data_IF_152250387537
#
_entry.id   IF_152250387537
#
_cell.length_a   1.000
_cell.length_b   1.000
_cell.length_c   1.000
_cell.angle_alpha   90.00
_cell.angle_beta   90.00
_cell.angle_gamma   90.00
#
_symmetry.space_group_name_H-M   'P 1'
#
loop_
_entity.id
_entity.type
_entity.pdbx_description
1 polymer ?
#
# COMPACT_ATOMS: atom_id res chain seq x y z
N UNK A 1 -33.49 -7.67 30.56
CA UNK A 1 -34.13 -7.32 28.84
C UNK A 1 -35.25 -6.18 29.91
N UNK A 2 -35.29 -5.25 29.91
CA UNK A 2 -35.93 -4.34 30.92
C UNK A 2 -36.45 -3.07 29.35
N UNK A 3 -37.56 -3.15 28.57
CA UNK A 3 -37.37 -2.19 27.72
C UNK A 3 -38.42 -0.70 28.30
N UNK A 4 -37.30 0.05 28.35
CA UNK A 4 -38.02 1.46 28.46
C UNK A 4 -38.45 2.21 27.85
N UNK A 5 -39.86 2.63 28.32
CA UNK A 5 -40.81 3.35 27.03
C UNK A 5 -40.48 4.63 26.72
N UNK A 6 -40.90 4.91 25.36
CA UNK A 6 -40.35 5.53 24.29
C UNK A 6 -40.84 6.94 25.12
N UNK A 7 -40.54 7.87 25.62
CA UNK A 7 -41.32 9.37 26.10
C UNK A 7 -39.95 10.50 25.48
N UNK A 8 -41.01 11.56 25.17
CA UNK A 8 -41.16 12.28 23.82
C UNK A 8 -40.22 14.09 24.34
N UNK A 9 -38.79 13.77 24.83
CA UNK A 9 -37.98 14.79 24.89
C UNK A 9 -36.63 14.83 24.39
N UNK A 10 -36.26 14.92 23.36
CA UNK A 10 -35.24 15.00 23.12
C UNK A 10 -34.14 16.20 23.69
N UNK A 11 -32.92 15.58 24.87
CA UNK A 11 -31.78 16.16 24.81
C UNK A 11 -31.04 15.26 24.57
N UNK A 12 -30.04 15.86 24.31
CA UNK A 12 -28.95 15.32 23.06
C UNK A 12 -27.66 14.93 23.75
N UNK A 13 -27.92 14.64 25.17
CA UNK A 13 -26.49 14.75 25.87
C UNK A 13 -26.70 13.31 26.09
N UNK A 14 -25.01 12.58 25.54
CA UNK A 14 -25.30 11.19 25.75
C UNK A 14 -24.41 11.00 27.07
N UNK A 15 -25.27 11.79 28.20
CA UNK A 15 -25.49 10.89 29.44
C UNK A 15 -25.23 9.37 29.54
N UNK A 16 -24.09 8.77 29.76
CA UNK A 16 -23.25 7.62 30.44
C UNK A 16 -24.26 7.55 31.70
N UNK A 17 -24.79 6.32 31.95
CA UNK A 17 -25.69 6.58 33.47
C UNK A 17 -24.19 6.52 34.60
N UNK A 18 -24.14 7.81 35.15
CA UNK A 18 -23.33 7.82 35.88
C UNK A 18 -23.88 7.05 36.88
N UNK A 19 -23.33 6.04 37.76
CA UNK A 19 -23.03 5.27 39.29
C UNK A 19 -24.23 4.46 39.29
N UNK A 20 -25.48 4.16 38.46
CA UNK A 20 -26.83 4.22 39.01
C UNK A 20 -26.64 3.05 38.92
N UNK A 21 -26.84 2.10 39.81
CA UNK A 21 -27.08 0.95 40.35
C UNK A 21 -28.20 0.38 39.91
N UNK A 22 -28.87 0.40 38.75
CA UNK A 22 -30.28 0.56 38.09
C UNK A 22 -29.77 -0.52 36.74
N UNK A 23 -28.61 -0.18 36.31
CA UNK A 23 -27.88 -0.91 34.75
C UNK A 23 -27.16 -2.08 35.44
N UNK A 24 -27.17 -2.88 34.93
CA UNK A 24 -26.14 -4.27 35.08
C UNK A 24 -25.56 -4.71 33.87
N UNK A 25 -25.82 -4.21 32.53
CA UNK A 25 -24.88 -4.48 31.62
C UNK A 25 -25.69 -2.99 30.52
N UNK A 26 -24.25 -2.54 29.92
CA UNK A 26 -24.68 -1.36 29.11
C UNK A 26 -23.93 -2.13 27.82
N UNK A 27 -25.35 -2.57 26.57
CA UNK A 27 -24.99 -2.47 25.26
C UNK A 27 -25.43 -1.38 24.05
N UNK A 28 -24.64 -0.69 23.82
CA UNK A 28 -24.62 0.72 23.02
C UNK A 28 -23.12 1.01 22.21
N UNK A 29 -23.54 1.44 21.11
CA UNK A 29 -22.15 1.64 20.76
C UNK A 29 -21.90 3.11 21.73
N UNK A 30 -20.49 2.82 22.19
CA UNK A 30 -20.29 4.25 22.77
C UNK A 30 -18.47 4.43 22.64
N UNK A 31 -17.77 5.29 22.54
CA UNK A 31 -16.65 5.50 22.27
C UNK A 31 -15.90 5.54 23.65
N UNK A 32 -14.71 4.40 23.70
CA UNK A 32 -13.79 3.81 24.86
C UNK A 32 -13.41 5.69 25.30
N UNK A 33 -13.50 6.20 26.41
CA UNK A 33 -12.97 6.69 26.85
C UNK A 33 -11.78 6.47 28.36
N UNK A 34 -11.16 7.36 28.47
CA UNK A 34 -10.25 7.01 29.72
C UNK A 34 -11.22 7.73 31.32
N UNK A 35 -12.04 8.87 30.94
CA UNK A 35 -13.15 9.05 32.23
C UNK A 35 -13.95 8.05 32.13
N UNK A 36 -14.23 6.97 31.29
CA UNK A 36 -15.28 5.67 31.44
C UNK A 36 -14.43 4.53 32.26
N UNK A 37 -13.12 4.57 32.71
CA UNK A 37 -12.60 2.85 33.10
C UNK A 37 -12.69 3.44 34.67
N UNK A 38 -13.15 4.28 35.32
CA UNK A 38 -13.27 4.21 36.50
C UNK A 38 -14.55 4.07 36.86
N UNK A 39 -15.82 4.30 36.19
CA UNK A 39 -16.90 3.90 36.36
C UNK A 39 -17.71 2.08 35.79
N UNK A 40 -16.78 2.31 34.75
CA UNK A 40 -17.31 0.67 34.10
C UNK A 40 -15.47 0.05 33.19
N UNK A 41 -16.41 -1.63 33.78
CA UNK A 41 -15.27 -2.37 32.66
C UNK A 41 -15.86 -2.55 31.39
N UNK A 42 -14.91 -1.94 30.41
CA UNK A 42 -14.91 -2.93 29.28
C UNK A 42 -14.94 -4.42 28.78
N UNK A 43 -15.37 -4.98 28.46
CA UNK A 43 -15.10 -6.30 28.33
C UNK A 43 -13.89 -6.34 26.95
N UNK A 44 -14.63 -5.56 25.54
CA UNK A 44 -13.73 -5.78 24.42
C UNK A 44 -14.19 -4.52 23.25
N UNK A 45 -13.01 -3.64 22.76
CA UNK A 45 -13.56 -3.44 21.51
C UNK A 45 -14.22 -3.95 20.69
N UNK A 46 -15.12 -4.27 20.47
CA UNK A 46 -16.06 -4.57 19.36
C UNK A 46 -15.79 -4.28 17.66
N UNK A 47 -15.73 -2.95 17.96
CA UNK A 47 -15.44 -2.06 16.59
C UNK A 47 -14.60 -0.80 16.74
N UNK A 48 -13.98 -1.17 15.71
CA UNK A 48 -12.73 0.27 15.68
C UNK A 48 -13.16 0.93 14.85
N UNK A 49 -13.70 2.38 14.78
CA UNK A 49 -13.97 3.14 13.73
C UNK A 49 -12.71 4.00 13.20
N UNK A 50 -12.73 3.44 11.73
CA UNK A 50 -11.56 4.32 10.59
C UNK A 50 -12.36 5.15 9.64
N UNK A 51 -11.58 6.70 10.32
CA UNK A 51 -12.55 7.58 9.53
C UNK A 51 -11.16 8.56 8.55
N UNK A 52 -11.53 8.65 7.30
CA UNK A 52 -10.70 9.38 6.33
C UNK A 52 -11.14 9.27 5.05
N UNK A 53 -10.48 9.62 4.17
CA UNK A 53 -10.71 10.07 2.77
C UNK A 53 -10.35 8.58 1.88
N UNK A 54 -11.24 8.20 1.12
CA UNK A 54 -11.38 7.71 0.17
C UNK A 54 -11.50 8.15 -1.33
N UNK A 55 -10.44 8.10 -2.45
CA UNK A 55 -10.36 8.13 -3.16
C UNK A 55 -9.72 7.29 -4.40
N UNK A 56 -9.97 7.65 -5.43
CA UNK A 56 -9.32 6.62 -7.13
C UNK A 56 -8.07 7.25 -7.25
N UNK A 57 -7.10 6.31 -7.06
CA UNK A 57 -6.25 6.69 -7.94
C UNK A 57 -5.99 5.80 -9.23
N UNK A 58 -5.70 6.85 -10.36
CA UNK A 58 -5.53 6.70 -11.68
C UNK A 58 -4.73 6.57 -12.05
N UNK A 59 -3.79 5.51 -11.59
CA UNK A 59 -1.77 5.22 -12.39
C UNK A 59 -1.85 5.78 -13.72
N UNK A 60 -1.66 7.12 -14.29
CA UNK A 60 -1.03 6.79 -15.69
C UNK A 60 0.03 6.96 -15.71
N UNK A 61 0.87 5.91 -15.57
CA UNK A 61 2.29 5.57 -15.58
C UNK A 61 2.42 5.20 -16.75
N UNK A 62 3.63 5.61 -17.82
CA UNK A 62 3.77 5.21 -19.24
C UNK A 62 4.33 3.87 -18.74
N UNK A 63 4.25 2.73 -19.63
CA UNK A 63 4.19 1.44 -19.97
C UNK A 63 5.83 1.65 -20.08
N UNK A 64 6.98 2.23 -20.46
CA UNK A 64 7.94 2.52 -21.21
C UNK A 64 9.16 2.31 -19.78
N UNK A 65 8.49 3.10 -18.57
CA UNK A 65 8.77 3.50 -17.07
C UNK A 65 9.50 2.42 -16.35
N UNK A 66 8.52 0.88 -16.54
CA UNK A 66 8.28 -0.06 -16.22
C UNK A 66 9.69 -1.01 -16.41
N UNK A 67 9.65 -1.15 -17.41
CA UNK A 67 10.94 -2.34 -18.01
C UNK A 67 11.86 -2.03 -17.81
N UNK A 68 12.31 -0.22 -17.56
CA UNK A 68 13.98 -0.07 -17.31
C UNK A 68 14.02 -0.24 -15.49
N UNK A 69 12.66 -0.10 -14.74
CA UNK A 69 12.73 -0.23 -12.95
C UNK A 69 13.20 -1.45 -12.95
N UNK A 70 13.46 -2.53 -13.46
CA UNK A 70 14.07 -3.84 -12.05
C UNK A 70 15.48 -3.27 -12.46
N UNK A 71 16.69 -3.08 -13.09
CA UNK A 71 17.58 -2.74 -12.40
C UNK A 71 17.98 -1.18 -13.13
N UNK A 72 18.95 -1.38 -11.33
CA UNK A 72 19.67 0.46 -11.88
C UNK A 72 20.52 1.01 -13.35
N UNK A 73 20.52 2.22 -13.40
CA UNK A 73 21.65 2.20 -14.09
C UNK A 73 22.77 1.68 -14.36
N UNK A 74 23.76 1.73 -12.88
CA UNK A 74 25.02 1.14 -13.01
C UNK A 74 24.87 -0.44 -13.37
N UNK A 75 23.60 -1.18 -13.49
CA UNK A 75 23.48 -2.59 -13.97
C UNK A 75 23.37 -2.69 -14.45
N UNK A 76 22.86 -1.77 -15.69
CA UNK A 76 22.60 -2.09 -17.17
C UNK A 76 24.00 -1.61 -17.83
N UNK A 77 24.30 -0.58 -17.56
CA UNK A 77 25.97 -0.34 -18.04
C UNK A 77 26.97 -1.68 -17.99
N UNK A 78 26.90 -2.19 -16.81
CA UNK A 78 27.63 -3.56 -15.95
C UNK A 78 27.12 -4.78 -17.28
N UNK A 79 26.08 -4.84 -17.87
CA UNK A 79 26.02 -5.65 -18.55
C UNK A 79 26.06 -5.51 -19.72
N UNK A 80 26.67 -4.13 -20.39
CA UNK A 80 26.93 -3.69 -22.14
C UNK A 80 28.19 -4.24 -21.53
N UNK A 81 28.93 -3.90 -20.63
CA UNK A 81 30.31 -3.91 -20.35
C UNK A 81 30.85 -5.77 -20.71
N UNK A 82 29.82 -6.39 -19.59
CA UNK A 82 30.54 -7.43 -20.04
C UNK A 82 30.03 -8.66 -21.01
N UNK A 83 28.99 -8.24 -22.10
CA UNK A 83 28.54 -8.78 -23.54
C UNK A 83 29.45 -7.99 -24.45
N UNK A 84 30.21 -6.74 -24.14
CA UNK A 84 31.56 -6.35 -24.95
C UNK A 84 33.00 -7.26 -24.96
N UNK A 85 33.00 -7.60 -23.66
CA UNK A 85 34.31 -8.07 -22.92
C UNK A 85 34.40 -9.70 -23.43
N UNK A 86 32.54 -9.89 -23.54
CA UNK A 86 33.14 -11.51 -23.39
C UNK A 86 33.10 -11.57 -25.12
N UNK A 87 32.45 -10.92 -25.96
CA UNK A 87 32.73 -10.56 -27.29
C UNK A 87 34.55 -10.78 -27.85
N UNK A 88 35.23 -9.90 -27.01
CA UNK A 88 36.53 -9.46 -27.37
C UNK A 88 37.02 -11.31 -26.61
N UNK A 89 36.56 -11.67 -25.57
CA UNK A 89 37.31 -12.86 -25.26
C UNK A 89 36.83 -14.33 -25.88
N UNK A 90 35.50 -14.31 -27.00
CA UNK A 90 35.48 -15.10 -28.12
C UNK A 90 36.04 -14.72 -28.65
N UNK A 91 36.29 -13.57 -29.71
CA UNK A 91 37.45 -13.09 -30.59
C UNK A 91 38.44 -13.51 -30.29
N UNK A 92 39.22 -13.21 -29.29
CA UNK A 92 40.34 -14.06 -28.64
C UNK A 92 40.56 -15.65 -29.11
N UNK A 93 39.58 -15.61 -28.50
CA UNK A 93 39.42 -17.63 -29.19
C UNK A 93 39.36 -18.10 -30.06
N UNK A 94 38.20 -17.62 -30.94
CA UNK A 94 38.16 -17.66 -32.10
C UNK A 94 39.76 -17.47 -33.32
N UNK A 95 40.42 -16.78 -32.75
CA UNK A 95 41.51 -16.11 -33.38
C UNK A 95 42.88 -17.09 -32.94
N UNK A 96 42.71 -17.78 -32.20
CA UNK A 96 43.83 -18.61 -31.41
C UNK A 96 43.45 -20.09 -32.49
N UNK A 97 41.70 -20.46 -32.09
CA UNK A 97 41.61 -21.60 -33.27
C UNK A 97 41.74 -21.52 -34.51
N UNK A 98 41.46 -20.23 -34.97
CA UNK A 98 41.70 -20.15 -36.44
C UNK A 98 43.66 -20.56 -36.97
N UNK A 99 44.40 -20.19 -35.80
CA UNK A 99 45.79 -20.44 -36.16
C UNK A 99 46.44 -21.84 -35.64
N UNK A 100 45.45 -22.86 -34.86
CA UNK A 100 45.85 -23.90 -35.26
C UNK A 100 44.69 -25.05 -35.97
N UNK A 101 43.90 -24.60 -36.38
CA UNK A 101 42.88 -25.79 -37.06
C UNK A 101 42.60 -24.72 -38.42
N UNK A 102 42.69 -23.42 -39.28
CA UNK A 102 42.21 -22.79 -39.89
C UNK A 102 41.13 -22.75 -39.88
N UNK A 103 40.46 -21.60 -40.67
CA UNK A 103 38.61 -21.04 -40.41
C UNK A 103 39.15 -19.35 -40.87
N UNK A 104 37.25 -19.54 -40.94
CA UNK A 104 37.05 -17.77 -41.57
C UNK A 104 36.55 -17.19 -39.90
N UNK A 105 37.55 -16.21 -39.37
CA UNK A 105 37.70 -15.58 -38.50
C UNK A 105 36.37 -13.62 -38.45
N UNK A 106 35.38 -13.50 -38.01
CA UNK A 106 34.76 -12.09 -38.44
C UNK A 106 34.10 -11.71 -36.69
N UNK A 107 35.02 -10.58 -36.51
CA UNK A 107 34.30 -9.99 -34.78
C UNK A 107 33.06 -9.58 -35.09
N UNK A 108 31.96 -9.27 -36.15
CA UNK A 108 31.03 -9.45 -36.41
C UNK A 108 30.15 -10.20 -36.11
N UNK A 109 30.70 -11.97 -35.99
CA UNK A 109 30.24 -13.11 -35.99
C UNK A 109 29.98 -13.39 -34.71
N UNK A 110 31.36 -13.22 -33.96
CA UNK A 110 31.22 -13.41 -32.65
C UNK A 110 30.02 -12.69 -31.85
N UNK A 111 30.82 -11.31 -32.29
CA UNK A 111 29.44 -10.31 -31.41
C UNK A 111 28.02 -10.48 -31.58
N UNK A 112 27.68 -11.00 -32.71
CA UNK A 112 26.40 -11.56 -32.77
C UNK A 112 25.83 -12.76 -32.44
N UNK A 113 26.98 -13.49 -31.98
CA UNK A 113 26.73 -14.83 -31.27
C UNK A 113 26.83 -14.26 -29.99
N UNK A 114 27.61 -13.64 -29.44
CA UNK A 114 27.21 -13.34 -27.60
C UNK A 114 25.99 -12.49 -27.61
N UNK A 115 25.70 -11.44 -28.82
CA UNK A 115 24.48 -10.97 -28.33
C UNK A 115 22.88 -12.10 -28.49
N UNK A 116 23.41 -12.88 -29.05
CA UNK A 116 21.93 -14.12 -29.65
C UNK A 116 22.13 -14.68 -28.37
N UNK A 117 23.22 -15.25 -27.40
CA UNK A 117 23.14 -15.79 -26.53
C UNK A 117 22.30 -15.07 -25.45
N UNK A 118 23.11 -13.90 -25.18
CA UNK A 118 22.25 -13.13 -24.11
C UNK A 118 20.57 -13.27 -24.33
N UNK A 119 20.08 -12.86 -25.30
CA UNK A 119 18.64 -12.72 -25.95
C UNK A 119 18.53 -13.95 -26.13
N UNK A 120 18.74 -15.03 -25.41
CA UNK A 120 18.47 -16.47 -25.57
C UNK A 120 18.45 -17.61 -26.64
N UNK A 121 18.60 -16.77 -27.73
CA UNK A 121 18.67 -17.12 -28.91
C UNK A 121 19.89 -17.78 -29.31
N UNK A 122 19.88 -19.29 -29.65
CA UNK A 122 20.79 -20.25 -30.24
C UNK A 122 20.98 -20.13 -31.58
N UNK A 123 22.25 -19.47 -32.63
CA UNK A 123 22.62 -19.38 -33.43
C UNK A 123 23.66 -20.54 -33.66
N UNK A 124 24.01 -21.21 -34.92
CA UNK A 124 25.15 -22.42 -35.00
C UNK A 124 26.24 -22.19 -34.57
N UNK A 125 26.51 -22.57 -33.80
CA UNK A 125 28.25 -22.38 -33.72
C UNK A 125 28.75 -23.45 -33.85
N UNK A 126 29.70 -22.98 -34.47
CA UNK A 126 30.60 -24.11 -35.44
C UNK A 126 32.30 -23.76 -34.46
N UNK A 127 32.18 -24.92 -33.32
CA UNK A 127 33.37 -24.83 -32.40
C UNK A 127 34.14 -26.01 -32.44
N UNK A 128 34.82 -25.93 -32.70
CA UNK A 128 35.83 -27.50 -32.81
C UNK A 128 37.00 -27.64 -31.68
N UNK A 129 37.14 -26.50 -30.94
CA UNK A 129 38.12 -26.65 -29.59
C UNK A 129 36.93 -26.64 -28.30
N UNK A 130 37.48 -27.95 -27.63
CA UNK A 130 37.00 -27.93 -25.99
C UNK A 130 37.19 -26.45 -25.56
N UNK A 131 38.35 -25.61 -25.25
CA UNK A 131 38.28 -24.45 -24.65
C UNK A 131 36.85 -23.52 -25.59
N UNK A 132 36.71 -23.20 -26.42
CA UNK A 132 35.67 -22.08 -26.91
C UNK A 132 34.52 -22.63 -26.69
N UNK A 133 34.69 -24.47 -26.29
CA UNK A 133 32.66 -24.95 -26.57
C UNK A 133 32.77 -24.18 -24.19
N UNK A 134 33.59 -24.68 -23.59
CA UNK A 134 33.22 -24.48 -22.41
C UNK A 134 33.11 -22.92 -22.00
N UNK A 135 33.80 -22.09 -22.46
CA UNK A 135 33.93 -20.39 -22.37
C UNK A 135 32.42 -20.19 -23.08
N UNK A 136 31.60 -20.66 -24.03
CA UNK A 136 29.98 -20.57 -24.55
C UNK A 136 29.30 -20.74 -23.53
N UNK A 137 29.67 -22.09 -22.87
CA UNK A 137 28.65 -22.92 -21.84
C UNK A 137 28.64 -21.57 -20.48
N UNK A 138 29.79 -21.50 -20.34
CA UNK A 138 29.68 -20.75 -18.74
C UNK A 138 28.95 -19.38 -19.20
N UNK A 139 29.22 -18.27 -20.22
CA UNK A 139 28.61 -17.72 -20.31
C UNK A 139 27.10 -17.43 -20.91
N UNK A 140 26.61 -18.49 -21.51
CA UNK A 140 25.10 -18.85 -21.48
C UNK A 140 24.37 -18.98 -20.24
N UNK A 141 25.06 -19.39 -19.21
CA UNK A 141 24.92 -20.05 -18.01
C UNK A 141 24.76 -18.50 -17.44
N UNK A 142 25.72 -17.69 -17.11
CA UNK A 142 26.00 -16.30 -16.64
C UNK A 142 24.61 -15.25 -17.62
N UNK A 143 24.25 -15.40 -18.25
CA UNK A 143 23.48 -14.60 -19.10
C UNK A 143 21.75 -15.14 -18.86
N UNK A 144 21.98 -16.69 -18.42
CA UNK A 144 20.61 -17.36 -18.34
C UNK A 144 20.07 -16.74 -16.79
N UNK A 145 21.36 -16.63 -15.71
CA UNK A 145 21.07 -16.31 -14.07
C UNK A 145 21.06 -14.87 -14.64
N UNK A 146 20.84 -14.08 -15.31
CA UNK A 146 21.09 -12.41 -15.14
C UNK A 146 19.84 -12.30 -15.78
N UNK A 147 19.49 -13.42 -16.32
CA UNK A 147 17.93 -12.62 -17.15
C UNK A 147 17.09 -13.43 -15.55
N UNK A 148 17.02 -14.83 -15.50
CA UNK A 148 15.93 -15.08 -13.71
C UNK A 148 16.42 -14.42 -13.48
N UNK A 149 17.08 -13.29 -12.84
CA UNK A 149 17.12 -12.52 -12.04
C UNK A 149 16.33 -11.15 -12.15
N UNK A 150 16.23 -10.82 -13.75
CA UNK A 150 15.33 -9.66 -14.66
C UNK A 150 14.50 -9.87 -14.00
N UNK A 151 13.52 -10.95 -14.67
CA UNK A 151 12.29 -11.60 -14.58
C UNK A 151 11.58 -11.73 -13.24
N UNK A 152 12.55 -12.33 -12.08
CA UNK A 152 12.11 -11.74 -10.94
C UNK A 152 12.00 -10.22 -10.29
N UNK A 153 12.66 -9.86 -10.46
CA UNK A 153 12.49 -8.39 -9.90
C UNK A 153 12.00 -7.47 -10.75
N UNK A 154 11.23 -7.74 -11.85
CA UNK A 154 10.53 -7.49 -12.45
C UNK A 154 8.55 -7.74 -12.29
N UNK A 155 9.06 -8.88 -11.74
CA UNK A 155 7.87 -9.63 -11.37
C UNK A 155 7.60 -9.07 -10.24
N UNK A 156 8.33 -8.85 -9.54
CA UNK A 156 8.08 -8.40 -7.87
C UNK A 156 7.60 -6.32 -7.95
N UNK A 157 8.11 -5.85 -8.60
CA UNK A 157 7.88 -4.73 -8.82
C UNK A 157 6.46 -4.42 -9.35
N UNK A 158 6.13 -5.25 -10.10
CA UNK A 158 4.88 -5.73 -11.02
C UNK A 158 3.65 -5.56 -9.69
N UNK A 159 3.94 -6.37 -8.99
CA UNK A 159 3.11 -7.00 -7.62
C UNK A 159 2.91 -5.64 -6.72
N UNK A 160 4.04 -5.05 -6.68
CA UNK A 160 4.26 -4.22 -5.32
C UNK A 160 4.19 -2.89 -5.92
N UNK A 161 4.24 -2.75 -7.27
CA UNK A 161 3.42 -1.27 -7.94
C UNK A 161 2.23 -0.90 -7.16
N UNK A 162 1.09 -2.02 -6.62
CA UNK A 162 -0.13 -1.25 -6.33
C UNK A 162 0.10 -0.53 -5.05
N UNK A 163 1.07 -0.48 -4.78
CA UNK A 163 1.02 0.00 -2.28
C UNK A 163 1.96 1.28 -2.75
N UNK A 164 1.44 2.24 -3.44
CA UNK A 164 2.20 4.28 -3.18
C UNK A 164 1.41 4.49 -2.67
N UNK A 165 1.37 4.17 -0.75
CA UNK A 165 0.59 4.84 0.01
C UNK A 165 0.78 6.36 0.11
N UNK A 166 -0.47 6.89 -0.31
CA UNK A 166 -0.68 8.10 -0.39
C UNK A 166 -0.79 8.33 1.07
N UNK A 167 -0.17 9.56 1.72
CA UNK A 167 -0.52 10.27 3.19
C UNK A 167 -1.35 11.11 3.15
N UNK A 168 -1.73 11.58 4.18
CA UNK A 168 -2.88 12.95 4.45
C UNK A 168 -1.72 13.94 4.01
N UNK A 169 -0.48 14.24 4.27
CA UNK A 169 0.60 15.09 3.56
C UNK A 169 0.17 15.28 2.08
N UNK A 170 0.63 14.56 1.69
CA UNK A 170 0.77 13.67 -0.09
C UNK A 170 -0.69 14.50 -0.83
N UNK A 171 -1.89 13.88 0.12
CA UNK A 171 -3.32 14.21 -0.43
C UNK A 171 -3.59 16.15 -0.16
N UNK A 172 -3.10 16.43 1.33
CA UNK A 172 -3.27 17.79 1.23
C UNK A 172 -2.40 18.65 0.37
N UNK A 173 -1.26 17.81 -0.17
CA UNK A 173 -0.66 18.98 -1.32
C UNK A 173 -1.26 18.82 -2.61
N UNK A 174 -2.16 17.63 -3.03
CA UNK A 174 -2.39 17.24 -4.13
C UNK A 174 -3.96 18.06 -4.76
N UNK A 175 -3.96 18.29 -5.78
CA UNK A 175 -5.17 18.58 -7.30
C UNK A 175 -6.35 17.88 -6.78
N UNK A 176 -6.65 16.85 -5.65
CA UNK A 176 -7.76 16.17 -5.21
C UNK A 176 -8.94 17.06 -4.77
N UNK A 177 -10.16 17.20 -5.84
CA UNK A 177 -11.49 17.97 -4.53
C UNK A 177 -11.94 17.42 -3.37
N UNK A 178 -11.74 18.14 -2.42
CA UNK A 178 -12.58 17.97 -0.95
C UNK A 178 -14.46 17.54 -1.20
N UNK A 179 -14.33 16.27 -0.98
CA UNK A 179 -16.18 16.37 -0.87
C UNK A 179 -16.32 15.35 0.87
N UNK A 180 -17.44 16.46 1.34
CA UNK A 180 -17.98 15.55 2.77
C UNK A 180 -19.35 14.80 2.74
N UNK A 181 -19.58 13.79 3.08
CA UNK A 181 -20.92 13.17 2.88
C UNK A 181 -22.07 13.49 3.87
N UNK A 182 -23.37 14.20 3.61
CA UNK A 182 -24.20 15.07 4.24
C UNK A 182 -24.26 14.67 5.78
N UNK A 183 -24.55 13.21 5.86
CA UNK A 183 -25.00 12.71 6.85
C UNK A 183 -23.81 12.44 8.01
N UNK A 184 -22.23 12.81 7.68
CA UNK A 184 -21.32 12.83 8.77
C UNK A 184 -20.88 14.15 8.52
N UNK A 185 -21.30 15.40 8.17
CA UNK A 185 -21.27 16.84 8.40
C UNK A 185 -20.84 16.91 9.69
N UNK A 186 -22.08 16.74 10.55
CA UNK A 186 -22.75 17.47 11.88
C UNK A 186 -21.49 16.29 13.08
N UNK A 187 -21.07 15.15 12.47
CA UNK A 187 -20.05 14.55 13.95
C UNK A 187 -18.55 15.00 13.07
N UNK A 188 -18.16 15.29 11.63
CA UNK A 188 -16.96 15.92 11.35
C UNK A 188 -16.54 17.08 11.91
N UNK A 189 -17.80 18.33 12.31
CA UNK A 189 -17.34 19.68 12.28
C UNK A 189 -17.00 19.82 14.18
N UNK A 190 -17.77 19.18 15.24
CA UNK A 190 -17.54 19.10 16.08
C UNK A 190 -15.71 18.65 15.92
N UNK A 191 -15.69 17.24 15.65
CA UNK A 191 -14.47 16.55 16.44
C UNK A 191 -13.17 17.12 15.76
N UNK A 192 -13.45 17.69 14.12
CA UNK A 192 -12.05 18.01 13.48
C UNK A 192 -11.66 19.24 14.70
N UNK A 193 -12.67 20.22 15.03
CA UNK A 193 -12.43 21.58 16.10
C UNK A 193 -12.13 21.26 17.62
N UNK A 194 -12.18 20.50 17.76
CA UNK A 194 -11.57 19.07 19.22
C UNK A 194 -10.36 19.10 19.06
N UNK A 195 -9.57 18.28 18.34
CA UNK A 195 -8.40 17.79 17.72
C UNK A 195 -7.52 18.56 17.60
N UNK A 196 -7.42 19.72 16.43
CA UNK A 196 -6.52 20.60 16.12
C UNK A 196 -5.10 20.94 16.75
N UNK A 197 -4.64 20.10 17.33
CA UNK A 197 -3.32 20.32 17.73
C UNK A 197 -2.71 20.16 16.64
N UNK A 198 -2.67 19.51 15.26
CA UNK A 198 -1.37 18.74 14.36
C UNK A 198 -1.83 20.13 13.12
N UNK A 199 -0.43 20.14 13.14
CA UNK A 199 -0.14 21.40 11.45
C UNK A 199 -0.94 20.68 11.00
N UNK A 200 -0.50 19.50 10.09
CA UNK A 200 -0.97 18.83 8.72
C UNK A 200 -2.82 18.93 8.81
N UNK A 201 -3.23 18.99 10.26
CA UNK A 201 -4.97 18.62 10.01
C UNK A 201 -5.72 19.97 9.91
N UNK A 202 -4.75 21.14 10.41
CA UNK A 202 -4.90 22.76 9.94
C UNK A 202 -4.98 22.74 8.50
N UNK A 203 -4.27 22.37 7.75
CA UNK A 203 -4.44 22.63 6.67
C UNK A 203 -5.47 22.07 5.49
N UNK A 204 -5.80 20.78 6.29
CA UNK A 204 -7.08 20.22 5.68
C UNK A 204 -8.16 20.48 6.32
N UNK A 205 -8.09 21.35 7.22
CA UNK A 205 -9.13 21.91 7.77
C UNK A 205 -9.41 23.69 7.22
N UNK A 206 -8.51 23.68 6.49
CA UNK A 206 -8.82 25.40 5.82
C UNK A 206 -9.65 24.91 4.32
N UNK A 207 -9.06 23.90 4.32
CA UNK A 207 -9.36 22.84 2.92
C UNK A 207 -11.12 22.62 3.10
N UNK A 208 -11.45 22.15 4.03
CA UNK A 208 -12.81 21.73 4.36
C UNK A 208 -13.89 23.10 4.58
N UNK A 209 -13.42 24.22 4.61
CA UNK A 209 -14.39 25.16 4.89
C UNK A 209 -15.10 25.94 3.42
N UNK A 210 -14.44 25.27 2.53
CA UNK A 210 -14.97 25.95 1.07
C UNK A 210 -15.54 24.18 0.53
N UNK A 211 -15.30 22.95 0.98
CA UNK A 211 -15.74 21.29 0.34
C UNK A 211 -17.52 21.61 0.42
N UNK A 212 -17.90 20.90 -0.69
CA UNK A 212 -19.03 20.79 -1.41
C UNK A 212 -19.61 19.70 -0.11
N UNK A 213 -20.77 19.34 0.03
CA UNK A 213 -21.41 18.77 0.81
C UNK A 213 -22.04 17.81 -0.17
N UNK A 214 -22.24 16.40 -0.26
CA UNK A 214 -23.16 15.58 -1.16
C UNK A 214 -23.71 14.42 -0.81
N UNK A 215 -24.75 13.89 -1.45
CA UNK A 215 -25.58 12.62 -0.87
C UNK A 215 -24.23 11.72 -1.29
N UNK A 216 -24.44 10.25 -0.30
CA UNK A 216 -23.53 8.93 -0.67
C UNK A 216 -23.19 8.78 -2.17
N UNK A 217 -24.30 8.21 -2.83
CA UNK A 217 -24.05 8.08 -4.19
C UNK A 217 -23.56 9.21 -5.02
N UNK A 218 -23.85 10.02 -5.13
CA UNK A 218 -23.30 11.16 -5.91
C UNK A 218 -21.88 11.34 -5.84
N UNK A 219 -21.46 11.06 -3.72
CA UNK A 219 -19.66 11.37 -3.57
C UNK A 219 -19.56 9.94 -4.50
N UNK A 220 -20.11 9.33 -4.69
CA UNK A 220 -19.20 7.50 -5.02
C UNK A 220 -19.01 7.92 -6.28
N UNK A 221 -20.10 8.55 -7.15
CA UNK A 221 -19.75 8.48 -8.89
C UNK A 221 -18.44 9.88 -8.70
N UNK A 222 -19.02 10.49 -8.09
CA UNK A 222 -17.63 11.47 -8.12
C UNK A 222 -16.39 10.95 -7.87
N UNK A 223 -15.68 10.12 -7.20
CA UNK A 223 -14.96 9.56 -6.61
C UNK A 223 -14.32 8.51 -7.82
N UNK A 224 -15.74 7.45 -8.68
CA UNK A 224 -15.40 7.02 -9.84
C UNK A 224 -14.94 7.84 -11.30
N UNK A 225 -15.49 8.94 -10.90
CA UNK A 225 -15.42 9.61 -12.57
C UNK A 225 -14.19 10.86 -12.65
N UNK A 226 -14.42 11.24 -11.70
CA UNK A 226 -13.31 12.92 -11.42
C UNK A 226 -12.23 12.44 -9.75
N UNK A 227 -11.43 13.20 -9.71
CA UNK A 227 -10.01 13.12 -9.17
C UNK A 227 -10.88 13.83 -7.75
N UNK A 228 -11.82 13.11 -6.80
CA UNK A 228 -12.40 13.32 -5.55
C UNK A 228 -11.79 12.62 -4.36
N UNK A 229 -11.62 12.88 -3.47
CA UNK A 229 -11.63 12.56 -1.91
C UNK A 229 -12.86 12.80 -1.25
N UNK A 230 -13.26 11.58 -1.17
CA UNK A 230 -14.53 11.96 -0.30
C UNK A 230 -13.72 11.45 1.62
N UNK A 231 -14.48 12.50 2.03
CA UNK A 231 -14.46 11.97 3.86
C UNK A 231 -15.95 11.05 3.93
N UNK A 232 -15.51 10.24 4.82
CA UNK A 232 -16.30 9.18 5.20
C UNK A 232 -15.38 8.00 6.29
N UNK A 233 -16.48 7.60 6.88
CA UNK A 233 -16.21 5.88 7.60
C UNK A 233 -16.21 5.28 6.60
N UNK A 234 -14.98 4.39 6.19
CA UNK A 234 -14.91 2.90 5.35
C UNK A 234 -16.00 2.06 5.55
N UNK A 235 -16.89 1.61 6.80
CA UNK A 235 -17.19 0.57 7.35
C UNK A 235 -18.61 0.18 6.62
N UNK A 236 -19.18 1.88 7.20
CA UNK A 236 -20.61 2.14 6.49
C UNK A 236 -20.77 1.95 4.91
N UNK A 237 -19.44 2.86 4.27
CA UNK A 237 -18.92 2.91 2.24
C UNK A 237 -18.85 1.71 1.84
N UNK A 238 -17.92 0.74 2.78
CA UNK A 238 -17.28 -0.86 2.13
C UNK A 238 -18.99 -1.25 1.33
N UNK A 239 -19.87 -1.07 2.13
CA UNK A 239 -21.07 -2.64 1.65
C UNK A 239 -21.85 -1.55 0.05
N UNK A 240 -21.43 -0.27 0.09
CA UNK A 240 -22.02 0.58 -1.05
C UNK A 240 -21.33 0.81 -2.16
N UNK A 241 -19.86 0.30 -1.48
CA UNK A 241 -18.78 0.36 -2.86
C UNK A 241 -18.90 -1.19 -3.90
N UNK A 242 -19.21 -1.71 -2.64
CA UNK A 242 -19.27 -3.45 -3.28
C UNK A 242 -20.11 -4.11 -4.28
N UNK A 243 -21.30 -3.01 -4.17
CA UNK A 243 -22.69 -2.34 -5.04
C UNK A 243 -22.30 -1.73 -6.42
N UNK A 244 -21.78 -0.65 -6.39
CA UNK A 244 -21.85 0.28 -7.23
C UNK A 244 -20.21 -0.18 -8.35
N UNK A 245 -19.17 -0.31 -7.54
CA UNK A 245 -17.73 -0.50 -7.97
C UNK A 245 -17.78 -1.91 -8.80
N UNK A 246 -17.13 -2.52 -10.09
CA UNK A 246 -16.38 -3.21 -10.56
C UNK A 246 -15.10 -3.66 -9.69
N UNK A 247 -14.99 -4.86 -9.40
CA UNK A 247 -13.98 -5.85 -8.76
C UNK A 247 -12.60 -5.03 -9.06
N UNK A 248 -12.64 -4.54 -10.42
CA UNK A 248 -11.20 -3.80 -11.16
C UNK A 248 -10.97 -2.47 -10.28
N UNK A 249 -12.20 -1.52 -10.11
CA UNK A 249 -12.91 -0.30 -10.02
C UNK A 249 -11.78 -0.16 -8.42
N UNK A 250 -12.61 -1.44 -7.52
CA UNK A 250 -12.37 -1.35 -6.53
C UNK A 250 -10.77 -1.58 -5.96
N UNK A 251 -10.03 -2.20 -6.79
CA UNK A 251 -8.79 -2.00 -6.45
C UNK A 251 -8.05 -0.94 -6.76
N UNK A 252 -8.32 -0.45 -7.06
CA UNK A 252 -7.88 1.32 -7.86
C UNK A 252 -8.31 2.01 -6.43
N UNK A 253 -9.36 1.67 -5.41
CA UNK A 253 -9.88 2.41 -4.40
C UNK A 253 -8.26 2.81 -3.24
N UNK A 254 -8.15 4.03 -2.75
CA UNK A 254 -6.84 4.21 -1.70
C UNK A 254 -7.88 4.83 -0.75
N UNK A 255 -7.42 4.27 0.67
CA UNK A 255 -7.53 4.50 1.98
C UNK A 255 -6.94 5.42 3.12
N UNK A 256 -6.84 7.07 2.70
CA UNK A 256 -5.89 8.10 3.62
C UNK A 256 -6.91 8.30 4.96
N UNK A 257 -6.30 7.95 6.17
CA UNK A 257 -6.66 7.63 7.34
C UNK A 257 -6.31 9.27 8.13
N UNK A 258 -7.51 9.71 7.80
CA UNK A 258 -7.68 11.27 9.17
C UNK A 258 -6.38 11.27 10.30
N UNK A 259 -6.49 10.15 11.15
CA UNK A 259 -5.91 9.49 12.09
C UNK A 259 -4.90 8.69 11.94
N UNK A 260 -3.66 8.63 11.69
CA UNK A 260 -2.74 7.57 11.59
C UNK A 260 -2.07 7.19 12.74
N UNK A 261 -2.01 8.04 13.70
CA UNK A 261 -1.50 7.81 14.90
C UNK A 261 -2.00 7.20 15.98
N UNK A 262 -3.47 6.82 15.58
CA UNK A 262 -4.45 5.84 16.40
C UNK A 262 -4.37 4.50 15.74
N UNK A 263 -3.42 3.94 15.38
CA UNK A 263 -3.41 2.37 15.23
C UNK A 263 -2.92 1.92 16.77
N UNK A 264 -4.07 1.71 17.27
CA UNK A 264 -3.64 1.71 18.69
C UNK A 264 -2.44 0.80 19.04
N UNK A 265 -1.49 0.97 19.81
CA UNK A 265 -0.54 0.53 20.82
C UNK A 265 -1.36 -0.83 21.43
N UNK A 266 -2.02 -1.79 20.74
CA UNK A 266 -2.90 -2.71 21.29
C UNK A 266 -2.56 -4.30 20.71
N UNK A 267 -1.57 -4.30 20.76
CA UNK A 267 -0.80 -5.55 20.09
C UNK A 267 -0.26 -5.93 21.52
N UNK A 268 -0.01 -4.97 22.36
CA UNK A 268 0.01 -5.70 24.00
C UNK A 268 -1.25 -5.90 24.31
N UNK A 269 -1.88 -6.91 25.32
CA UNK A 269 -3.08 -6.52 25.84
C UNK A 269 -2.74 -5.72 26.99
N UNK A 270 -3.79 -5.38 28.20
CA UNK A 270 -3.30 -4.40 29.04
C UNK A 270 -3.26 -5.36 29.74
N UNK A 271 -1.36 -4.98 30.51
CA UNK A 271 -1.31 -5.74 31.62
C UNK A 271 -1.98 -5.90 32.55
N UNK A 272 -2.67 -6.80 33.01
CA UNK A 272 -3.51 -6.84 34.07
C UNK A 272 -2.54 -6.61 35.50
N UNK A 273 -3.23 -5.00 36.30
CA UNK A 273 -2.64 -5.23 37.45
C UNK A 273 -3.09 -6.44 38.51
N UNK A 274 -1.66 -6.36 38.59
CA UNK A 274 -1.42 -7.61 39.29
C UNK A 274 -1.89 -7.41 40.98
N UNK A 275 -3.43 -7.03 41.14
CA UNK A 275 -3.44 -7.05 42.47
C UNK A 275 -3.41 -7.95 43.76
N UNK A 276 -2.39 -7.41 44.34
CA UNK A 276 -1.80 -8.43 45.42
C UNK A 276 -2.65 -8.58 46.50
N UNK A 277 -3.05 -9.56 46.48
CA UNK A 277 -4.00 -10.29 47.63
C UNK A 277 -3.80 -10.68 48.66
N UNK A 278 -3.30 -9.30 49.62
CA UNK A 278 -3.59 -8.92 51.08
C UNK A 278 -4.51 -9.43 52.17
N UNK A 279 -4.78 -11.00 52.21
CA UNK A 279 -5.52 -11.02 52.56
C UNK A 279 -4.66 -11.86 53.79
N UNK A 280 -4.89 -10.52 54.70
CA UNK A 280 -4.58 -10.63 56.70
C UNK A 280 -5.26 -11.15 57.02
N UNK A 281 -6.10 -12.45 57.15
CA UNK A 281 -6.94 -12.84 57.66
C UNK A 281 -6.45 -13.34 59.51
N UNK A 282 -6.52 -11.97 60.36
CA UNK A 282 -6.51 -12.38 61.73
C UNK A 282 -8.04 -12.06 62.38
N UNK A 283 -8.05 -12.84 63.63
CA UNK A 283 -9.03 -12.76 64.82
C UNK A 283 -9.81 -13.99 63.68
#
# INVERSE_FOLDING_TARGET
MTYVRRDSSFNEDYEVPHGNTSVDFYARPMTLKEEYLTDAYPLHSIFQWRFGFLLRYKQNKSLQTFYSLPFTIPVWVSIIWTLLLSTVVFYILSYWERRLIGGETCLHHEFLLAFSAFCQHILPLQANLCSRRIAYFIFIFSAYIIHCFYTSNLLSHLVNDKDRIMDLKDLSNSDYEFVIIKDMNLITDRRIHQLTTDKHLKTVEKKFQNTKVMTVSSALTAVRDSKTAVLTDYKTLYPLIKRMFENHAICELMEVDLYPNRKGNTSSPPKILNIKKNSKLGE
#
